data_IF_597882170164
#
_entry.id   IF_597882170164
#
_cell.length_a   1.000
_cell.length_b   1.000
_cell.length_c   1.000
_cell.angle_alpha   90.00
_cell.angle_beta   90.00
_cell.angle_gamma   90.00
#
_symmetry.space_group_name_H-M   'P 1'
#
loop_
_entity.id
_entity.type
_entity.pdbx_description
1 polymer ?
#
# COMPACT_ATOMS: atom_id res chain seq x y z
N UNK A 1 17.65 61.42 -39.02
CA UNK A 1 16.14 62.02 -38.90
C UNK A 1 15.89 60.23 -39.32
N UNK A 2 15.32 59.86 -38.26
CA UNK A 2 14.56 58.83 -37.79
C UNK A 2 13.23 58.77 -37.40
N UNK A 3 11.94 58.56 -38.85
CA UNK A 3 10.60 59.15 -38.70
C UNK A 3 9.95 57.83 -37.79
N UNK A 4 9.06 58.56 -36.84
CA UNK A 4 8.48 57.61 -36.24
C UNK A 4 7.19 57.15 -36.58
N UNK A 5 6.58 56.40 -36.79
CA UNK A 5 5.33 55.84 -37.55
C UNK A 5 4.70 55.24 -36.41
N UNK A 6 3.57 56.05 -35.99
CA UNK A 6 2.23 55.91 -34.88
C UNK A 6 1.38 55.12 -35.57
N UNK A 7 1.16 53.56 -34.83
CA UNK A 7 0.03 53.31 -35.23
C UNK A 7 -1.20 53.01 -34.22
N UNK A 8 -1.87 53.57 -35.13
CA UNK A 8 -3.42 53.71 -34.01
C UNK A 8 -4.04 52.52 -33.94
N UNK A 9 -4.30 51.78 -32.91
CA UNK A 9 -4.94 50.68 -31.91
C UNK A 9 -6.81 51.08 -32.33
N UNK A 10 -7.55 50.40 -33.26
CA UNK A 10 -9.27 50.61 -32.93
C UNK A 10 -9.35 49.42 -32.47
N UNK A 11 -9.64 49.44 -31.21
CA UNK A 11 -10.19 48.43 -30.22
C UNK A 11 -11.94 48.60 -30.62
N UNK A 12 -12.56 47.47 -31.26
CA UNK A 12 -13.87 47.42 -31.22
C UNK A 12 -14.12 46.81 -30.17
N UNK A 13 -15.06 47.50 -29.39
CA UNK A 13 -16.17 47.02 -27.97
C UNK A 13 -17.22 46.09 -28.71
N UNK A 14 -16.89 44.78 -28.58
CA UNK A 14 -18.72 43.89 -29.25
C UNK A 14 -18.92 43.57 -27.85
N UNK A 15 -20.03 44.23 -27.46
CA UNK A 15 -20.94 43.94 -26.52
C UNK A 15 -21.97 42.76 -26.30
N UNK A 16 -21.59 41.71 -26.06
CA UNK A 16 -22.16 40.47 -25.76
C UNK A 16 -23.17 40.77 -24.46
N UNK A 17 -24.65 40.58 -25.01
CA UNK A 17 -25.69 40.81 -24.36
C UNK A 17 -26.09 39.43 -23.89
N UNK A 18 -25.61 39.22 -22.54
CA UNK A 18 -25.83 37.64 -21.62
C UNK A 18 -27.67 37.33 -21.90
N UNK A 19 -28.36 36.59 -22.52
CA UNK A 19 -29.59 36.50 -22.39
C UNK A 19 -30.25 35.68 -21.55
N UNK A 20 -30.63 35.40 -20.31
CA UNK A 20 -31.21 34.27 -18.92
C UNK A 20 -31.27 33.50 -19.86
N UNK A 21 -30.26 32.74 -19.29
CA UNK A 21 -30.30 31.17 -19.28
C UNK A 21 -31.47 30.61 -18.57
N UNK A 22 -32.52 30.11 -18.67
CA UNK A 22 -33.83 29.31 -17.39
C UNK A 22 -32.76 28.29 -17.37
N UNK A 23 -32.40 27.90 -15.60
CA UNK A 23 -31.85 27.11 -15.70
C UNK A 23 -32.66 25.87 -15.21
N UNK A 24 -32.50 24.56 -15.98
CA UNK A 24 -33.72 23.75 -15.30
C UNK A 24 -33.33 23.04 -13.95
N UNK A 25 -34.02 23.21 -13.17
CA UNK A 25 -34.31 22.70 -11.92
C UNK A 25 -34.92 20.98 -12.45
N UNK A 26 -33.59 20.03 -12.52
CA UNK A 26 -33.80 18.51 -12.29
C UNK A 26 -32.91 18.62 -11.24
N UNK A 27 -33.27 18.22 -10.20
CA UNK A 27 -32.62 17.75 -8.80
C UNK A 27 -32.62 15.83 -9.27
N UNK A 28 -31.65 15.35 -10.02
CA UNK A 28 -31.63 14.07 -10.20
C UNK A 28 -30.53 14.12 -9.03
N UNK A 29 -30.83 13.41 -8.37
CA UNK A 29 -30.07 12.64 -6.97
C UNK A 29 -28.91 11.98 -7.99
N UNK A 30 -28.02 11.96 -8.29
CA UNK A 30 -26.86 10.93 -8.69
C UNK A 30 -26.83 10.17 -7.56
N UNK A 31 -27.26 9.44 -8.50
CA UNK A 31 -26.59 7.44 -7.79
C UNK A 31 -24.97 7.25 -7.53
N UNK A 32 -24.68 7.17 -6.05
CA UNK A 32 -23.40 6.92 -5.52
C UNK A 32 -22.85 6.48 -7.26
N UNK A 33 -21.46 6.74 -7.41
CA UNK A 33 -20.39 6.36 -8.65
C UNK A 33 -20.84 4.39 -8.49
N UNK A 34 -20.93 3.34 -9.15
CA UNK A 34 -21.05 2.19 -8.90
C UNK A 34 -19.89 1.75 -9.39
N UNK A 35 -18.99 2.38 -9.81
CA UNK A 35 -17.63 2.35 -10.27
C UNK A 35 -16.46 2.61 -8.97
N UNK A 36 -15.63 1.65 -8.29
CA UNK A 36 -14.69 2.30 -7.52
C UNK A 36 -13.79 2.75 -7.92
N UNK A 37 -13.34 2.57 -9.54
CA UNK A 37 -12.11 3.60 -9.89
C UNK A 37 -12.43 4.79 -10.13
N UNK A 38 -13.64 5.10 -10.60
CA UNK A 38 -14.32 6.47 -10.86
C UNK A 38 -14.29 7.23 -9.32
N UNK A 39 -14.55 6.62 -8.27
CA UNK A 39 -15.06 6.77 -7.10
C UNK A 39 -13.62 7.62 -6.64
N UNK A 40 -12.32 7.14 -6.81
CA UNK A 40 -11.04 7.30 -6.09
C UNK A 40 -10.39 8.25 -7.00
N UNK A 41 -10.70 7.97 -8.64
CA UNK A 41 -10.05 9.21 -9.53
C UNK A 41 -10.92 10.86 -8.81
N UNK A 42 -12.65 10.84 -8.76
CA UNK A 42 -12.90 11.90 -8.02
C UNK A 42 -11.87 12.33 -6.81
N UNK A 43 -11.51 11.55 -6.02
CA UNK A 43 -10.96 11.89 -4.26
C UNK A 43 -10.18 12.23 -5.05
N UNK A 44 -8.70 12.32 -6.12
CA UNK A 44 -7.27 12.63 -6.61
C UNK A 44 -7.99 13.57 -7.36
N UNK A 45 -9.13 14.17 -7.86
CA UNK A 45 -9.27 15.29 -8.65
C UNK A 45 -9.43 16.42 -7.63
N UNK A 46 -9.69 16.31 -6.34
CA UNK A 46 -10.65 17.32 -5.32
C UNK A 46 -9.05 18.27 -4.62
N UNK A 47 -8.57 19.20 -5.27
CA UNK A 47 -7.56 19.74 -4.64
C UNK A 47 -7.45 19.88 -3.48
N UNK A 48 -8.06 19.79 -2.21
CA UNK A 48 -7.44 19.77 -0.92
C UNK A 48 -8.46 18.57 0.13
N UNK A 49 -7.79 18.46 1.29
CA UNK A 49 -7.71 17.76 2.32
C UNK A 49 -9.75 18.33 2.19
N UNK A 50 -10.40 18.94 2.53
CA UNK A 50 -11.47 19.60 2.96
C UNK A 50 -12.35 18.92 1.81
N UNK A 51 -11.86 19.26 0.70
CA UNK A 51 -12.88 18.93 -0.44
C UNK A 51 -13.19 17.31 -0.88
N UNK A 52 -12.18 16.25 -0.31
CA UNK A 52 -11.82 15.05 -0.42
C UNK A 52 -12.92 14.73 0.75
N UNK A 53 -12.97 14.79 1.75
CA UNK A 53 -13.67 15.08 2.78
C UNK A 53 -15.35 15.19 2.70
N UNK A 54 -14.96 16.67 1.60
CA UNK A 54 -16.89 16.53 1.43
C UNK A 54 -16.99 15.49 0.24
N UNK A 55 -16.89 15.59 -0.51
CA UNK A 55 -17.15 14.45 -1.48
C UNK A 55 -17.19 12.85 -0.74
N UNK A 56 -17.02 12.75 -0.02
CA UNK A 56 -16.99 11.61 0.92
C UNK A 56 -18.24 11.29 1.95
N UNK A 57 -18.05 12.85 2.79
CA UNK A 57 -18.81 12.20 3.66
C UNK A 57 -20.18 13.40 4.10
N UNK A 58 -19.87 14.22 3.05
CA UNK A 58 -21.04 15.13 2.81
C UNK A 58 -22.19 15.03 2.14
N UNK A 59 -23.65 15.10 2.15
CA UNK A 59 -24.44 15.30 1.15
C UNK A 59 -25.33 16.16 1.72
N UNK A 60 -25.83 16.93 0.18
CA UNK A 60 -26.47 18.46 0.42
C UNK A 60 -26.51 19.52 1.41
N UNK A 61 -24.80 19.42 1.64
CA UNK A 61 -24.06 20.12 2.39
C UNK A 61 -24.25 20.35 4.13
N UNK A 62 -24.83 18.64 4.33
CA UNK A 62 -24.84 18.20 5.66
C UNK A 62 -24.07 16.73 6.00
N UNK A 63 -23.38 16.61 6.75
CA UNK A 63 -22.68 15.66 7.19
C UNK A 63 -23.04 14.42 7.16
N UNK A 64 -22.69 13.50 6.62
CA UNK A 64 -23.77 12.11 6.96
C UNK A 64 -23.35 11.70 8.52
N UNK A 65 -24.22 11.08 9.04
CA UNK A 65 -24.50 10.33 10.24
C UNK A 65 -24.46 8.96 10.40
N UNK A 66 -24.36 8.44 12.00
CA UNK A 66 -25.07 6.84 12.21
C UNK A 66 -23.92 5.94 11.12
N UNK A 67 -24.28 4.76 11.05
CA UNK A 67 -23.86 3.96 9.98
C UNK A 67 -23.70 4.54 8.69
N UNK A 68 -23.91 5.11 8.59
CA UNK A 68 -23.29 5.67 6.94
C UNK A 68 -22.28 6.69 6.84
N UNK A 69 -22.08 7.55 8.26
CA UNK A 69 -20.77 8.30 8.16
C UNK A 69 -19.51 7.06 8.94
N UNK A 70 -19.80 5.99 9.60
CA UNK A 70 -19.07 5.18 10.40
C UNK A 70 -18.25 3.88 9.55
N UNK A 71 -19.49 3.67 8.49
CA UNK A 71 -18.71 2.98 7.29
C UNK A 71 -18.01 3.05 5.61
N UNK A 72 -17.49 4.84 6.57
CA UNK A 72 -16.60 5.67 5.65
C UNK A 72 -15.44 6.15 7.08
N UNK A 73 -15.69 6.07 8.02
CA UNK A 73 -14.62 6.51 8.99
C UNK A 73 -13.79 5.31 9.87
N UNK A 74 -14.81 4.54 10.11
CA UNK A 74 -13.85 3.30 10.74
C UNK A 74 -13.58 2.34 9.69
N UNK A 75 -12.65 1.49 9.98
CA UNK A 75 -11.85 0.49 9.24
C UNK A 75 -11.61 -0.71 10.57
N UNK A 76 -12.79 -1.72 10.19
CA UNK A 76 -12.62 -2.75 10.72
C UNK A 76 -11.25 -4.11 10.27
N UNK A 77 -10.26 -3.89 11.05
CA UNK A 77 -9.33 -5.35 11.10
C UNK A 77 -9.76 -6.32 11.09
N UNK A 78 -11.08 -6.80 11.82
CA UNK A 78 -11.23 -8.22 12.04
C UNK A 78 -11.46 -8.81 11.24
N UNK A 79 -11.65 -10.54 10.85
CA UNK A 79 -11.76 -11.08 9.86
C UNK A 79 -10.77 -10.92 8.51
N UNK A 80 -9.36 -10.92 9.11
CA UNK A 80 -8.01 -11.00 8.48
C UNK A 80 -8.38 -12.42 7.47
N UNK A 81 -8.37 -12.36 5.86
CA UNK A 81 -8.72 -13.74 5.34
C UNK A 81 -6.94 -14.45 5.05
N UNK A 82 -6.21 -15.36 4.96
CA UNK A 82 -4.98 -15.99 4.59
C UNK A 82 -5.32 -16.13 2.98
N UNK A 83 -4.13 -15.61 2.39
CA UNK A 83 -4.41 -16.10 1.30
C UNK A 83 -4.30 -17.53 0.54
N UNK A 84 -4.65 -17.80 -0.64
CA UNK A 84 -4.94 -19.48 -0.90
C UNK A 84 -3.43 -19.58 -1.10
N UNK A 85 -3.27 -21.03 -0.05
CA UNK A 85 -2.28 -21.72 0.39
C UNK A 85 -1.67 -21.16 1.46
N UNK A 86 -2.15 -20.29 2.35
CA UNK A 86 -1.26 -19.61 3.31
C UNK A 86 -1.82 -20.20 4.60
N UNK A 87 -0.91 -20.38 5.48
CA UNK A 87 -1.62 -21.27 6.61
C UNK A 87 -0.39 -20.87 8.08
N UNK A 88 0.37 -19.61 7.13
CA UNK A 88 1.05 -19.15 8.93
C UNK A 88 0.39 -17.69 9.30
N UNK A 89 -0.70 -17.47 8.67
CA UNK A 89 -1.33 -15.92 8.86
C UNK A 89 -2.13 -15.50 7.80
N UNK A 90 -2.51 -14.07 8.77
CA UNK A 90 -3.28 -13.35 7.73
C UNK A 90 -2.95 -11.69 8.40
N UNK A 91 -2.88 -10.94 6.89
CA UNK A 91 -3.04 -9.88 7.03
C UNK A 91 -3.78 -8.88 6.34
N UNK A 92 -4.20 -7.73 7.12
CA UNK A 92 -5.47 -6.91 6.57
C UNK A 92 -5.29 -5.24 7.05
N UNK A 93 -5.02 -4.79 5.30
CA UNK A 93 -4.65 -3.00 5.29
C UNK A 93 -5.83 -2.01 5.44
N UNK A 94 -5.71 -1.38 5.68
CA UNK A 94 -6.20 -0.05 5.27
C UNK A 94 -5.67 0.66 4.50
N UNK A 95 -5.63 0.86 3.47
CA UNK A 95 -4.76 1.83 2.22
C UNK A 95 -5.70 2.51 1.09
N UNK A 96 -5.49 3.12 0.47
CA UNK A 96 -6.52 4.17 -0.12
C UNK A 96 -7.06 2.87 -1.18
N UNK A 97 -7.04 2.13 -1.32
CA UNK A 97 -8.18 0.93 -2.12
C UNK A 97 -9.54 0.76 -1.28
N UNK A 98 -8.47 -0.11 0.07
CA UNK A 98 -9.58 -0.77 1.30
C UNK A 98 -10.37 0.77 2.12
N UNK A 99 -9.60 1.73 2.01
CA UNK A 99 -10.41 2.99 2.99
C UNK A 99 -9.81 4.22 1.97
N UNK A 100 -10.83 4.51 1.31
CA UNK A 100 -10.34 5.77 0.94
C UNK A 100 -10.55 7.20 1.29
N UNK A 101 -10.76 7.53 2.60
CA UNK A 101 -10.49 8.21 3.15
C UNK A 101 -9.17 8.90 3.56
N UNK A 102 -8.36 7.66 3.16
CA UNK A 102 -6.80 7.85 3.32
C UNK A 102 -6.45 8.51 2.39
N UNK A 103 -6.61 8.98 1.12
CA UNK A 103 -6.40 9.59 -0.12
C UNK A 103 -5.66 10.72 -0.06
N UNK A 104 -4.42 10.79 -0.23
CA UNK A 104 -3.88 12.00 0.02
C UNK A 104 -3.45 12.53 1.27
N UNK A 105 -3.10 11.78 2.08
CA UNK A 105 -2.95 11.51 3.93
C UNK A 105 -1.42 11.02 4.00
N UNK A 106 -1.23 10.31 3.07
CA UNK A 106 0.58 10.11 3.21
C UNK A 106 0.87 8.79 4.44
N UNK A 107 -0.46 7.78 4.64
CA UNK A 107 -0.31 7.08 5.19
C UNK A 107 -1.31 5.63 5.38
N UNK A 108 -0.67 4.35 5.81
CA UNK A 108 -1.66 3.58 5.74
C UNK A 108 -1.23 2.47 7.24
N UNK A 109 -2.23 1.56 7.26
CA UNK A 109 -2.10 0.41 8.81
C UNK A 109 -2.29 -0.73 8.10
N UNK A 110 -1.53 -1.72 8.53
CA UNK A 110 -1.68 -2.84 8.18
C UNK A 110 -2.08 -3.71 9.23
N UNK A 111 -3.20 -4.48 9.82
CA UNK A 111 -2.46 -5.43 11.36
C UNK A 111 -2.63 -7.02 10.23
N UNK A 112 -1.43 -7.28 11.44
CA UNK A 112 -0.81 -8.64 10.68
C UNK A 112 -1.56 -9.30 11.78
N UNK A 113 -1.63 -10.99 11.56
CA UNK A 113 -1.92 -12.34 12.93
C UNK A 113 -1.18 -13.56 11.97
N UNK A 114 0.43 -13.54 12.99
CA UNK A 114 0.85 -14.88 12.53
C UNK A 114 0.30 -15.77 14.04
N UNK A 115 -0.20 -17.00 12.98
CA UNK A 115 -0.44 -18.25 14.28
C UNK A 115 1.39 -18.58 14.16
N UNK A 116 1.17 -19.44 15.45
CA UNK A 116 2.32 -20.51 15.80
C UNK A 116 3.35 -20.51 14.51
N UNK A 117 4.38 -20.79 14.24
CA UNK A 117 5.09 -21.10 13.34
C UNK A 117 5.21 -20.16 11.83
N UNK A 118 4.25 -19.10 12.19
CA UNK A 118 3.81 -17.78 10.76
C UNK A 118 5.48 -17.46 11.08
N UNK A 119 5.10 -16.98 9.15
CA UNK A 119 6.26 -16.26 8.78
C UNK A 119 5.63 -15.17 7.83
N UNK A 120 5.82 -13.75 8.57
CA UNK A 120 5.13 -13.09 7.08
C UNK A 120 6.90 -12.87 6.12
N UNK A 121 6.66 -13.52 4.94
CA UNK A 121 8.35 -13.92 4.00
C UNK A 121 8.73 -12.71 3.58
N UNK A 122 10.20 -12.50 3.26
CA UNK A 122 10.82 -11.88 2.65
C UNK A 122 9.98 -10.60 1.85
N UNK A 123 10.34 -9.72 2.20
CA UNK A 123 8.89 -8.64 1.35
C UNK A 123 9.61 -7.13 1.53
N UNK A 124 9.10 -6.36 0.35
CA UNK A 124 9.48 -4.83 0.04
C UNK A 124 8.30 -3.95 0.37
N UNK A 125 8.19 -2.60 0.80
CA UNK A 125 7.63 -1.86 0.58
C UNK A 125 8.16 -0.66 -0.28
N UNK A 126 7.60 -0.68 -1.83
CA UNK A 126 8.48 -0.19 -2.85
C UNK A 126 8.17 1.44 -2.50
N UNK A 127 7.03 2.09 -2.25
CA UNK A 127 6.64 3.62 -1.45
C UNK A 127 6.67 3.95 -0.31
N UNK A 128 7.39 2.99 0.39
CA UNK A 128 6.71 3.35 1.69
C UNK A 128 7.59 3.06 2.79
N UNK A 129 8.38 3.58 3.94
CA UNK A 129 8.91 3.27 5.41
C UNK A 129 7.75 2.57 6.22
N UNK A 130 8.10 1.65 6.77
CA UNK A 130 7.23 0.94 7.91
C UNK A 130 7.87 1.23 9.31
N UNK A 131 6.59 1.46 10.47
CA UNK A 131 7.26 1.20 11.49
C UNK A 131 6.54 0.15 12.21
N UNK A 132 7.00 -0.91 12.69
CA UNK A 132 6.15 -2.06 13.14
C UNK A 132 6.33 -2.23 14.74
N UNK A 133 4.95 -2.18 15.24
CA UNK A 133 4.59 -2.12 16.77
C UNK A 133 4.31 -4.02 16.78
N UNK A 134 4.72 -4.85 17.73
CA UNK A 134 4.26 -6.12 18.30
C UNK A 134 2.67 -5.68 19.54
N UNK A 135 1.76 -5.81 19.31
CA UNK A 135 0.67 -5.78 20.10
C UNK A 135 -0.01 -6.56 21.30
N UNK A 136 0.64 -7.90 20.05
CA UNK A 136 -0.05 -9.42 20.96
C UNK A 136 0.69 -10.29 20.71
N UNK A 137 1.02 -11.41 21.74
CA UNK A 137 2.39 -12.40 21.69
C UNK A 137 3.98 -11.77 22.14
N UNK A 138 4.77 -12.68 21.97
CA UNK A 138 6.23 -11.97 22.41
C UNK A 138 7.22 -12.77 21.56
N UNK A 139 8.37 -12.29 21.46
CA UNK A 139 9.14 -12.41 20.54
C UNK A 139 9.41 -12.76 19.50
N UNK A 140 8.85 -11.78 18.95
CA UNK A 140 8.33 -11.71 17.05
C UNK A 140 9.73 -11.43 16.24
N UNK A 141 10.42 -12.71 15.82
CA UNK A 141 11.88 -12.04 15.56
C UNK A 141 11.38 -11.54 14.18
N UNK A 142 12.16 -10.67 13.67
CA UNK A 142 12.62 -9.50 13.00
C UNK A 142 14.21 -9.72 12.38
N UNK A 143 13.90 -9.31 10.30
CA UNK A 143 14.98 -9.19 9.91
C UNK A 143 14.98 -7.83 8.99
N UNK A 144 16.16 -7.37 8.55
CA UNK A 144 16.09 -6.60 7.15
C UNK A 144 17.44 -6.15 6.82
N UNK A 145 17.59 -6.06 5.52
CA UNK A 145 18.60 -5.29 4.40
C UNK A 145 18.19 -4.41 4.06
N UNK A 146 19.58 -3.28 4.06
CA UNK A 146 19.50 -2.13 3.20
C UNK A 146 19.94 -2.44 1.83
N UNK A 147 20.20 -1.48 1.41
CA UNK A 147 21.11 -1.21 0.02
C UNK A 147 22.53 -1.92 0.49
N UNK A 148 23.70 -2.16 -0.85
CA UNK A 148 24.36 -2.43 -0.29
C UNK A 148 25.36 -1.01 0.01
N UNK A 149 26.52 -1.43 0.32
CA UNK A 149 27.39 -1.12 0.82
C UNK A 149 27.33 -0.24 2.94
N UNK A 150 25.91 -1.06 3.52
CA UNK A 150 25.81 -0.99 5.08
C UNK A 150 27.24 -1.20 5.39
N UNK A 151 27.37 -2.45 4.95
CA UNK A 151 28.79 -3.34 5.79
C UNK A 151 29.80 -3.71 4.74
N UNK A 152 31.25 -3.78 5.13
CA UNK A 152 32.22 -4.25 3.92
C UNK A 152 32.16 -5.86 3.69
N UNK A 153 32.48 -5.70 2.42
CA UNK A 153 32.23 -6.99 1.67
C UNK A 153 32.69 -8.31 2.39
N UNK A 154 31.48 -9.15 2.33
CA UNK A 154 31.65 -10.51 3.17
C UNK A 154 31.03 -10.61 4.67
N UNK A 155 30.65 -9.40 4.94
CA UNK A 155 30.41 -9.24 6.41
C UNK A 155 28.67 -9.54 6.03
N UNK A 156 28.02 -9.50 6.96
CA UNK A 156 26.39 -10.09 7.01
C UNK A 156 25.71 -8.65 7.04
N UNK A 157 25.10 -8.05 6.33
CA UNK A 157 24.30 -6.90 6.44
C UNK A 157 23.11 -6.71 7.15
N UNK A 158 22.33 -8.20 7.34
CA UNK A 158 21.31 -8.60 8.52
C UNK A 158 21.14 -7.48 9.56
N UNK A 159 19.79 -6.50 9.70
CA UNK A 159 19.53 -6.00 10.96
C UNK A 159 18.37 -6.79 11.25
N UNK A 160 19.01 -7.43 12.95
CA UNK A 160 18.09 -8.64 12.76
C UNK A 160 17.86 -8.27 14.60
N UNK A 161 16.66 -9.23 15.17
CA UNK A 161 16.10 -8.93 16.67
C UNK A 161 14.71 -9.65 16.95
N UNK A 162 14.65 -9.68 18.05
CA UNK A 162 13.24 -10.07 17.93
C UNK A 162 12.60 -8.78 19.21
N UNK A 163 10.70 -8.60 19.13
CA UNK A 163 10.18 -7.82 19.38
C UNK A 163 9.33 -8.40 20.63
N UNK A 164 9.93 -7.57 22.15
CA UNK A 164 8.54 -7.74 23.06
C UNK A 164 7.11 -7.25 22.63
N UNK A 165 5.97 -7.70 23.70
CA UNK A 165 5.18 -6.78 23.48
C UNK A 165 5.20 -5.12 23.61
N UNK A 166 4.28 -4.62 23.00
CA UNK A 166 5.02 -3.29 22.80
C UNK A 166 5.84 -2.64 22.27
N UNK A 167 7.13 -3.34 22.03
CA UNK A 167 8.32 -2.82 21.13
C UNK A 167 7.87 -2.82 19.99
N UNK A 168 8.37 -2.03 19.10
CA UNK A 168 8.76 -1.59 17.72
C UNK A 168 10.24 -1.28 17.14
N UNK A 169 9.98 -2.03 15.78
CA UNK A 169 11.47 -1.40 14.39
C UNK A 169 10.92 -0.70 13.52
N UNK A 170 11.83 0.01 12.62
CA UNK A 170 11.73 0.53 11.45
C UNK A 170 12.16 -0.67 10.70
N UNK A 171 11.07 -0.56 9.27
CA UNK A 171 12.07 -1.00 7.87
C UNK A 171 11.94 0.45 7.22
N UNK A 172 13.14 0.54 6.74
CA UNK A 172 13.24 2.04 5.59
C UNK A 172 12.49 1.40 3.97
N UNK A 173 12.03 2.48 3.46
CA UNK A 173 11.44 2.12 2.44
C UNK A 173 12.52 1.08 1.30
N UNK A 174 12.00 0.35 0.68
CA UNK A 174 12.88 -0.58 -0.31
C UNK A 174 13.95 -1.44 0.60
N UNK A 175 13.88 -1.29 2.16
CA UNK A 175 14.65 -2.38 2.52
C UNK A 175 13.80 -4.51 2.42
N UNK A 176 14.78 -5.19 2.00
CA UNK A 176 13.64 -6.34 2.04
C UNK A 176 14.10 -6.48 3.76
N UNK A 177 12.49 -6.87 3.90
CA UNK A 177 12.54 -7.41 5.45
C UNK A 177 11.68 -8.53 5.87
N UNK A 178 11.18 -8.80 6.91
CA UNK A 178 10.61 -10.37 7.51
C UNK A 178 10.18 -9.81 8.95
N UNK A 179 9.14 -10.72 9.23
CA UNK A 179 8.77 -11.33 10.26
C UNK A 179 8.35 -12.55 10.72
N UNK A 180 8.96 -13.13 11.65
CA UNK A 180 8.42 -14.57 12.43
C UNK A 180 8.10 -14.76 13.41
N UNK A 181 7.37 -15.80 13.49
CA UNK A 181 6.92 -16.03 14.88
C UNK A 181 7.02 -17.62 14.76
N UNK A 182 8.24 -17.44 15.86
CA UNK A 182 8.90 -18.88 16.40
C UNK A 182 7.92 -19.71 17.49
N UNK A 183 7.07 -18.79 17.89
CA UNK A 183 6.31 -19.42 18.87
C UNK A 183 5.37 -19.92 19.25
N UNK A 184 5.02 -20.60 20.03
CA UNK A 184 3.52 -21.43 20.11
C UNK A 184 2.38 -20.57 20.00
N UNK A 185 1.92 -19.51 20.46
CA UNK A 185 1.24 -18.50 20.74
C UNK A 185 0.97 -17.80 19.10
N UNK A 186 -0.16 -17.28 18.79
CA UNK A 186 -0.20 -15.95 17.71
C UNK A 186 0.38 -14.67 18.24
N UNK A 187 1.40 -14.24 17.31
CA UNK A 187 1.63 -12.99 17.32
C UNK A 187 0.81 -12.07 16.19
N UNK A 188 0.03 -10.81 17.05
CA UNK A 188 -0.44 -9.59 16.37
C UNK A 188 0.25 -8.54 16.09
N UNK A 189 0.68 -8.04 15.31
CA UNK A 189 1.21 -6.77 15.11
C UNK A 189 0.91 -5.24 14.17
N UNK A 190 0.92 -4.20 14.57
CA UNK A 190 0.58 -3.28 13.88
C UNK A 190 1.65 -2.74 12.76
N UNK A 191 1.61 -2.62 11.61
CA UNK A 191 2.45 -2.06 10.58
C UNK A 191 1.81 -0.67 10.22
N UNK A 192 2.60 0.64 10.40
CA UNK A 192 2.12 1.46 9.97
C UNK A 192 3.35 2.20 8.90
N UNK A 193 2.85 2.98 7.75
CA UNK A 193 3.34 3.39 6.38
C UNK A 193 2.66 4.96 6.12
N UNK A 194 4.35 5.31 5.46
CA UNK A 194 4.15 6.46 5.86
C UNK A 194 3.76 7.17 4.25
N UNK A 195 2.68 5.92 3.58
CA UNK A 195 2.22 6.00 2.79
C UNK A 195 0.44 5.51 2.26
N UNK A 196 -0.25 6.14 1.60
CA UNK A 196 -1.62 5.44 1.38
C UNK A 196 -1.76 4.42 0.50
N UNK A 197 -0.68 4.28 -0.53
CA UNK A 197 -0.49 3.24 -1.19
C UNK A 197 1.40 2.94 -1.46
N UNK A 198 1.27 2.06 -0.27
CA UNK A 198 2.76 1.30 0.40
C UNK A 198 3.23 0.50 -0.88
N UNK A 199 2.33 -0.23 -1.82
CA UNK A 199 2.93 -1.26 -2.08
C UNK A 199 3.35 -2.68 -1.68
N UNK A 200 3.39 -4.12 -2.06
CA UNK A 200 3.90 -4.95 -0.82
C UNK A 200 4.69 -6.23 -2.61
N UNK A 201 5.83 -6.43 -2.71
CA UNK A 201 6.50 -6.91 -3.15
C UNK A 201 7.08 -8.41 -2.60
N UNK A 202 6.71 -9.65 -3.00
CA UNK A 202 6.61 -10.68 -2.41
C UNK A 202 8.73 -10.74 -2.77
N UNK A 203 9.53 -10.80 -1.95
CA UNK A 203 10.90 -11.13 -3.17
C UNK A 203 11.50 -12.30 -3.41
N UNK A 204 10.58 -13.70 -2.74
CA UNK A 204 11.29 -15.06 -3.28
C UNK A 204 9.91 -15.07 -4.46
N UNK A 205 8.60 -14.58 -4.52
CA UNK A 205 8.03 -15.09 -5.35
C UNK A 205 7.97 -14.01 -6.63
N UNK A 206 8.18 -12.91 -6.72
CA UNK A 206 8.81 -11.98 -7.73
C UNK A 206 10.26 -12.28 -8.36
N UNK A 207 10.91 -12.71 -7.63
CA UNK A 207 12.35 -13.07 -7.59
C UNK A 207 12.10 -14.44 -9.11
N UNK A 208 11.28 -15.57 -9.06
CA UNK A 208 11.17 -16.63 -9.48
C UNK A 208 9.68 -16.54 -10.30
N UNK A 209 9.37 -15.17 -10.55
CA UNK A 209 8.65 -14.98 -11.67
C UNK A 209 8.67 -14.23 -12.68
N UNK A 210 10.29 -14.42 -12.45
CA UNK A 210 10.84 -13.45 -14.03
C UNK A 210 11.37 -14.60 -14.92
N UNK A 211 12.02 -14.23 -15.72
CA UNK A 211 12.34 -15.27 -17.14
C UNK A 211 13.71 -16.60 -15.98
N UNK A 212 13.64 -17.80 -16.17
CA UNK A 212 13.76 -19.00 -15.89
C UNK A 212 15.21 -18.73 -16.51
N UNK A 213 15.93 -18.17 -17.64
CA UNK A 213 17.09 -18.35 -17.77
C UNK A 213 18.02 -17.13 -16.71
N UNK A 214 17.43 -15.91 -16.48
CA UNK A 214 17.85 -15.16 -15.66
C UNK A 214 17.74 -15.91 -14.38
N UNK A 215 16.60 -16.52 -13.65
CA UNK A 215 16.68 -17.03 -12.40
C UNK A 215 18.06 -17.85 -12.03
N UNK A 216 17.87 -18.85 -13.34
CA UNK A 216 19.32 -19.54 -13.31
C UNK A 216 20.17 -19.03 -13.11
N UNK A 217 20.59 -17.91 -13.78
CA UNK A 217 22.06 -17.50 -14.27
C UNK A 217 22.34 -16.67 -12.74
N UNK A 218 20.70 -16.21 -12.32
CA UNK A 218 21.36 -15.48 -10.96
C UNK A 218 21.80 -16.16 -9.85
N UNK A 219 21.08 -17.62 -9.66
CA UNK A 219 21.50 -18.37 -8.43
C UNK A 219 22.53 -19.66 -9.14
N UNK A 220 23.61 -18.93 -9.89
CA UNK A 220 25.09 -19.22 -10.36
C UNK A 220 24.74 -21.20 -10.76
N UNK A 221 23.69 -21.50 -11.33
CA UNK A 221 23.17 -23.01 -12.14
C UNK A 221 23.03 -24.03 -11.09
N UNK A 222 22.40 -23.51 -9.88
CA UNK A 222 22.93 -24.87 -8.85
C UNK A 222 22.44 -26.08 -9.54
N UNK A 223 22.76 -27.35 -8.97
CA UNK A 223 22.44 -28.57 -9.51
C UNK A 223 21.32 -28.71 -8.45
N UNK A 224 20.55 -28.90 -7.53
CA UNK A 224 19.67 -28.78 -7.01
C UNK A 224 18.33 -28.17 -7.35
N UNK A 225 18.71 -27.01 -7.94
CA UNK A 225 17.65 -26.23 -9.22
C UNK A 225 18.14 -26.35 -10.25
N UNK A 226 18.06 -27.40 -10.75
CA UNK A 226 18.24 -27.35 -12.57
C UNK A 226 17.47 -26.35 -13.02
N UNK A 227 17.98 -25.51 -14.07
CA UNK A 227 17.25 -24.62 -15.17
C UNK A 227 16.24 -24.97 -15.33
N UNK A 228 16.06 -25.94 -16.21
CA UNK A 228 14.71 -26.50 -16.61
C UNK A 228 13.51 -27.07 -15.78
N UNK A 229 14.51 -26.81 -14.61
CA UNK A 229 12.66 -27.34 -12.91
C UNK A 229 12.45 -25.98 -12.22
N UNK A 230 13.62 -24.96 -12.92
CA UNK A 230 12.67 -23.39 -12.07
C UNK A 230 11.46 -23.32 -12.12
N UNK A 231 10.49 -23.38 -12.90
CA UNK A 231 9.02 -23.39 -13.15
C UNK A 231 8.43 -24.53 -12.01
N UNK A 232 8.85 -25.58 -12.10
CA UNK A 232 8.88 -26.43 -11.06
C UNK A 232 8.93 -26.24 -9.54
N UNK A 233 10.02 -25.49 -9.10
CA UNK A 233 10.31 -25.06 -8.02
C UNK A 233 9.13 -23.71 -7.16
N UNK A 234 8.92 -23.12 -8.96
CA UNK A 234 7.93 -22.02 -8.03
C UNK A 234 6.82 -22.62 -7.38
N UNK A 235 6.63 -23.73 -7.36
CA UNK A 235 5.35 -24.35 -6.47
C UNK A 235 5.39 -24.76 -5.73
N UNK A 236 7.03 -24.94 -4.79
CA UNK A 236 7.36 -24.84 -3.70
C UNK A 236 7.22 -23.49 -2.82
N UNK A 237 7.67 -22.00 -3.40
CA UNK A 237 7.55 -20.94 -2.62
C UNK A 237 6.21 -20.78 -2.42
N UNK A 238 6.23 -20.73 -1.19
CA UNK A 238 4.90 -20.58 -0.40
C UNK A 238 4.14 -19.07 -0.91
N UNK A 239 3.19 -18.96 -0.67
CA UNK A 239 1.98 -17.56 -0.65
C UNK A 239 2.76 -16.96 0.57
N UNK A 240 2.49 -15.87 0.71
CA UNK A 240 2.95 -14.65 2.05
C UNK A 240 2.68 -15.35 3.56
N UNK A 241 3.13 -15.22 4.26
CA UNK A 241 2.75 -15.58 5.41
C UNK A 241 2.20 -17.52 5.28
N UNK A 242 3.50 -17.74 5.11
CA UNK A 242 3.98 -19.29 5.24
C UNK A 242 4.21 -19.95 6.39
N UNK A 243 4.10 -21.08 6.79
CA UNK A 243 4.56 -21.79 8.23
C UNK A 243 5.59 -22.16 7.85
N UNK A 244 6.46 -22.00 8.89
CA UNK A 244 7.82 -22.82 8.50
C UNK A 244 7.72 -24.33 9.12
N UNK A 245 8.13 -24.80 7.73
CA UNK A 245 8.11 -26.63 8.07
C UNK A 245 9.47 -27.16 8.77
N UNK A 246 9.30 -27.45 9.85
CA UNK A 246 10.03 -28.64 10.75
C UNK A 246 10.49 -29.44 9.99
#
# INVERSE_FOLDING_TARGET
MFSFAKFVVLALAISVQALPQSIPSSTSIAAAPTDKAYFLQNLFLAPTVVKRFQRLLVQGDVLLTGPALEALTVFDFNGAVPAPNANGGATKAANIETFPILTGLGISTTLGFLEPCGINTPHVHPRATEFLTLVEGSNLKFGYVLENGLVGAGSNPEIAGALKKFEGTVFPQGSIHFQFNDNCERATFVASLNSEDPGTSQIAQSFFALDSQVVNATLGFPKEIAGHNIKKFRKYIPANLAQDME
#
